data_IF_353349646877
#
_entry.id   IF_353349646877
#
_cell.length_a   1.000
_cell.length_b   1.000
_cell.length_c   1.000
_cell.angle_alpha   90.00
_cell.angle_beta   90.00
_cell.angle_gamma   90.00
#
_symmetry.space_group_name_H-M   'P 1'
#
loop_
_entity.id
_entity.type
_entity.pdbx_description
1 polymer ?
#
# COMPACT_ATOMS: atom_id res chain seq x y z
N UNK A 1 -8.12 -3.45 -9.32
CA UNK A 1 -9.16 -3.53 -8.53
C UNK A 1 -8.63 -5.03 -7.50
N UNK A 2 -9.43 -6.09 -7.34
CA UNK A 2 -9.05 -7.08 -6.33
C UNK A 2 -7.84 -7.97 -6.25
N UNK A 3 -7.59 -8.00 -8.06
CA UNK A 3 -6.68 -8.97 -9.06
C UNK A 3 -5.55 -8.31 -8.42
N UNK A 4 -5.23 -7.05 -8.17
CA UNK A 4 -3.82 -6.34 -8.33
C UNK A 4 -3.21 -5.98 -6.91
N UNK A 5 -4.28 -5.56 -5.82
CA UNK A 5 -4.35 -5.90 -4.61
C UNK A 5 -4.04 -7.09 -3.74
N UNK A 6 -3.95 -8.23 -4.77
CA UNK A 6 -3.53 -9.90 -4.07
C UNK A 6 -2.31 -9.64 -4.63
N UNK A 7 -1.88 -8.95 -5.79
CA UNK A 7 -0.18 -9.23 -6.30
C UNK A 7 0.51 -7.78 -5.53
N UNK A 8 0.26 -7.15 -4.84
CA UNK A 8 1.11 -6.46 -3.79
C UNK A 8 1.34 -6.78 -2.80
N UNK A 9 0.33 -7.55 -1.96
CA UNK A 9 0.33 -8.18 -1.20
C UNK A 9 1.68 -9.22 -1.42
N UNK A 10 1.22 -10.19 -1.95
CA UNK A 10 2.38 -11.56 -2.31
C UNK A 10 3.62 -11.08 -2.80
N UNK A 11 4.07 -9.53 -3.22
CA UNK A 11 5.39 -9.24 -3.58
C UNK A 11 6.20 -9.47 -2.25
N UNK A 12 5.28 -8.47 -0.79
CA UNK A 12 5.55 -8.31 0.36
C UNK A 12 6.31 -9.62 1.28
N UNK A 13 5.83 -10.89 0.82
CA UNK A 13 5.84 -11.93 1.40
C UNK A 13 7.15 -12.40 0.51
N UNK A 14 7.68 -12.15 -0.40
CA UNK A 14 8.58 -12.76 -1.01
C UNK A 14 9.94 -12.51 -0.79
N UNK A 15 10.10 -11.44 0.35
CA UNK A 15 11.60 -11.07 -0.37
C UNK A 15 11.84 -10.82 1.75
N UNK A 16 10.94 -10.95 2.97
CA UNK A 16 11.18 -11.24 4.11
C UNK A 16 10.98 -11.79 4.98
N UNK A 17 11.59 -12.47 5.85
CA UNK A 17 11.34 -13.30 7.11
C UNK A 17 11.49 -11.83 7.69
N UNK A 18 10.21 -11.00 8.24
CA UNK A 18 10.16 -10.18 9.17
C UNK A 18 9.25 -10.83 10.09
N UNK A 19 10.52 -11.17 11.35
CA UNK A 19 9.68 -11.61 12.60
C UNK A 19 8.56 -10.90 12.54
N UNK A 20 7.27 -11.85 12.59
CA UNK A 20 5.75 -11.42 13.09
C UNK A 20 6.10 -10.26 13.75
N UNK A 21 5.96 -9.38 12.92
CA UNK A 21 4.90 -8.31 13.18
C UNK A 21 3.72 -8.66 13.32
N UNK A 22 3.06 -8.58 14.81
CA UNK A 22 0.89 -8.82 15.16
C UNK A 22 0.37 -8.38 13.32
N UNK A 23 0.52 -9.12 12.74
CA UNK A 23 -0.25 -9.24 11.25
C UNK A 23 -1.69 -8.09 10.97
N UNK A 24 -1.93 -7.44 12.19
CA UNK A 24 -2.67 -6.01 12.15
C UNK A 24 -2.15 -5.11 12.42
N UNK A 25 -0.82 -4.92 13.35
CA UNK A 25 0.23 -4.03 12.71
C UNK A 25 0.92 -3.74 11.22
N UNK A 26 1.36 -4.70 11.13
CA UNK A 26 1.26 -4.97 9.56
C UNK A 26 0.66 -3.98 8.22
N UNK A 27 -0.88 -4.44 8.94
CA UNK A 27 -1.76 -4.30 7.48
C UNK A 27 -2.41 -2.41 8.38
N UNK A 28 -1.87 -2.49 9.22
CA UNK A 28 -2.41 -1.05 9.88
C UNK A 28 -1.59 0.19 9.14
N UNK A 29 0.00 -0.47 9.54
CA UNK A 29 1.26 0.76 8.37
C UNK A 29 0.96 0.32 7.00
N UNK A 30 0.13 -0.76 6.25
CA UNK A 30 0.27 -0.78 4.59
C UNK A 30 -0.92 0.35 4.50
N UNK A 31 -1.77 0.75 5.31
CA UNK A 31 -2.86 1.14 5.09
C UNK A 31 -2.87 2.58 5.45
N UNK A 32 -2.13 2.95 6.26
CA UNK A 32 -1.41 4.27 6.52
C UNK A 32 -0.31 4.83 5.27
N UNK A 33 0.65 4.23 4.95
CA UNK A 33 1.25 4.60 3.66
C UNK A 33 0.22 4.47 2.67
N UNK A 34 -0.95 3.67 2.37
CA UNK A 34 -1.41 4.12 1.07
C UNK A 34 -2.49 5.28 1.23
N UNK A 35 -2.92 5.74 2.75
CA UNK A 35 -3.35 6.64 2.74
C UNK A 35 -2.41 8.03 2.23
N UNK A 36 -1.50 8.15 3.07
CA UNK A 36 -0.59 9.54 3.22
C UNK A 36 0.11 9.34 1.25
N UNK A 37 -0.06 8.30 0.89
CA UNK A 37 -0.11 8.44 -0.47
C UNK A 37 -1.07 8.53 -1.61
N UNK A 38 -2.43 8.66 -1.01
CA UNK A 38 -3.50 9.37 -1.27
C UNK A 38 -3.54 11.04 -1.10
N UNK A 39 -3.13 11.44 -0.01
CA UNK A 39 -2.98 12.47 0.05
C UNK A 39 -2.17 13.17 -0.52
N UNK A 40 -0.73 12.58 -0.98
CA UNK A 40 -0.06 13.44 -1.86
C UNK A 40 -0.97 13.46 -3.25
N UNK A 41 -1.31 12.58 -3.83
CA UNK A 41 -2.18 12.53 -5.00
C UNK A 41 -3.25 14.09 -4.62
N UNK A 42 -3.53 14.25 -3.82
CA UNK A 42 -4.80 15.29 -3.84
C UNK A 42 -3.82 16.12 -3.91
N UNK A 43 -2.77 16.17 -3.22
CA UNK A 43 -1.87 17.80 -3.43
C UNK A 43 -1.25 17.67 -4.70
N UNK A 44 -1.59 16.98 -5.60
CA UNK A 44 -1.07 17.18 -7.15
C UNK A 44 0.53 16.69 -7.41
N UNK A 45 1.04 15.82 -6.09
CA UNK A 45 2.32 15.34 -6.37
C UNK A 45 2.31 14.24 -7.30
N UNK A 46 2.95 13.99 -8.16
CA UNK A 46 2.99 13.19 -9.32
C UNK A 46 3.44 11.25 -8.77
N UNK A 47 2.42 10.75 -9.58
CA UNK A 47 3.07 8.71 -9.13
C UNK A 47 4.32 8.89 -8.66
N UNK A 48 5.86 9.32 -9.63
CA UNK A 48 6.80 9.18 -9.95
C UNK A 48 7.10 10.08 -9.01
N UNK A 49 7.03 10.93 -7.96
CA UNK A 49 7.69 11.84 -6.86
C UNK A 49 7.38 10.97 -5.77
N UNK A 50 6.25 10.78 -5.72
CA UNK A 50 5.91 9.97 -4.61
C UNK A 50 6.20 8.66 -4.35
N UNK A 51 6.55 8.01 -5.31
CA UNK A 51 7.58 6.52 -5.21
C UNK A 51 8.53 6.52 -5.03
N UNK A 52 9.27 7.86 -5.79
CA UNK A 52 10.87 8.35 -5.16
C UNK A 52 11.07 8.60 -3.74
N UNK A 53 9.82 9.60 -3.17
CA UNK A 53 9.70 9.78 -1.87
C UNK A 53 9.58 8.91 -0.57
N UNK A 54 9.16 7.42 -1.13
CA UNK A 54 8.72 5.86 -0.48
C UNK A 54 10.33 5.52 -0.41
N UNK A 55 10.56 5.23 -1.67
CA UNK A 55 12.19 5.25 -1.76
C UNK A 55 13.31 5.51 -1.15
N UNK A 56 13.19 6.65 -1.25
CA UNK A 56 14.13 7.38 0.14
C UNK A 56 13.82 7.37 1.41
N UNK A 57 12.49 7.40 1.50
CA UNK A 57 12.29 6.89 2.87
C UNK A 57 12.05 5.07 3.33
N UNK A 58 12.89 4.53 2.61
CA UNK A 58 13.30 2.95 3.10
C UNK A 58 12.66 2.18 2.37
N UNK A 59 11.19 2.61 2.00
CA UNK A 59 10.38 1.64 1.10
C UNK A 59 11.20 0.75 -0.07
N UNK A 60 11.38 -0.52 0.05
CA UNK A 60 11.87 -1.27 -1.10
C UNK A 60 10.50 -0.86 -2.77
N UNK A 61 11.20 -0.25 -3.54
CA UNK A 61 11.18 0.27 -4.95
C UNK A 61 9.89 -1.11 -5.62
N UNK A 62 9.73 -2.02 -5.45
CA UNK A 62 8.25 -3.13 -5.60
C UNK A 62 7.21 -2.47 -5.33
N UNK A 63 7.59 -2.36 -3.32
CA UNK A 63 6.33 -1.98 -3.08
C UNK A 63 5.89 -0.10 -3.19
N UNK A 64 7.08 0.45 -3.67
CA UNK A 64 6.66 1.68 -3.86
C UNK A 64 5.71 1.95 -5.11
N UNK A 65 6.19 0.98 -5.58
CA UNK A 65 5.36 1.37 -7.52
C UNK A 65 4.25 0.65 -7.33
N UNK A 66 4.05 -0.19 -6.55
CA UNK A 66 2.75 -1.28 -6.44
C UNK A 66 1.51 -0.08 -5.71
N UNK A 67 2.36 0.50 -4.17
CA UNK A 67 1.40 1.11 -4.05
C UNK A 67 1.09 2.51 -4.86
N UNK A 68 2.16 3.12 -5.25
CA UNK A 68 2.32 3.95 -6.33
C UNK A 68 0.72 3.77 -7.13
N UNK A 69 0.71 2.80 -7.83
CA UNK A 69 -0.40 1.55 -9.15
C UNK A 69 -1.95 1.95 -8.17
N UNK A 70 -1.68 1.24 -7.17
CA UNK A 70 -3.11 1.36 -6.37
C UNK A 70 -3.51 2.46 -5.85
N UNK A 71 -2.97 3.82 -5.48
CA UNK A 71 -3.89 5.08 -5.43
C UNK A 71 -3.97 5.76 -6.19
N UNK A 72 -2.94 5.88 -7.29
CA UNK A 72 -3.23 7.19 -8.30
C UNK A 72 -3.60 6.57 -9.55
N UNK A 73 -3.77 4.72 -9.80
CA UNK A 73 -5.02 4.61 -10.92
C UNK A 73 -5.88 3.68 -10.80
N UNK A 74 -5.58 2.54 -9.83
CA UNK A 74 -6.83 1.75 -9.30
C UNK A 74 -7.88 2.71 -8.50
N UNK A 75 -7.25 3.18 -7.00
CA UNK A 75 -7.88 4.26 -6.34
C UNK A 75 -7.99 5.48 -6.54
N UNK A 76 -7.67 6.18 -8.00
CA UNK A 76 -8.34 7.53 -8.37
C UNK A 76 -9.44 7.81 -8.00
N UNK A 77 -10.29 7.59 -7.74
CA UNK A 77 -11.65 7.94 -7.16
C UNK A 77 -12.21 8.05 -5.60
N UNK A 78 -11.10 7.30 -5.00
CA UNK A 78 -11.22 7.23 -3.45
C UNK A 78 -10.97 8.30 -2.54
N UNK A 79 -11.75 8.69 -1.62
CA UNK A 79 -10.75 9.14 -0.66
C UNK A 79 -9.80 8.86 -0.03
N UNK A 80 -8.32 9.48 0.75
CA UNK A 80 -7.51 9.32 1.34
C UNK A 80 -7.98 7.97 2.76
N UNK A 81 -9.02 8.37 3.52
CA UNK A 81 -9.69 7.73 3.80
C UNK A 81 -10.38 6.01 3.31
N UNK A 82 -11.11 5.98 2.50
CA UNK A 82 -11.46 5.12 1.71
C UNK A 82 -10.23 4.62 1.10
N UNK A 83 -9.24 4.90 0.88
CA UNK A 83 -8.09 3.81 0.92
C UNK A 83 -7.60 3.49 1.52
N UNK A 84 -7.03 3.93 3.14
CA UNK A 84 -7.17 3.62 4.09
C UNK A 84 -7.74 2.33 4.54
N UNK A 85 -8.90 2.50 4.54
CA UNK A 85 -10.21 1.26 4.94
C UNK A 85 -9.94 -0.05 3.84
N UNK A 86 -10.25 0.06 2.45
CA UNK A 86 -9.87 -0.81 0.98
C UNK A 86 -8.45 -1.47 1.31
N UNK A 87 -7.32 -0.61 1.65
CA UNK A 87 -6.08 -1.34 2.01
C UNK A 87 -5.78 -2.17 3.06
N UNK A 88 -6.42 -1.56 4.22
CA UNK A 88 -6.51 -2.51 5.69
C UNK A 88 -7.56 -4.05 5.81
N UNK A 89 -8.75 -3.50 4.98
CA UNK A 89 -9.59 -4.78 5.06
C UNK A 89 -8.74 -6.06 4.51
N UNK A 90 -8.54 -5.36 3.04
CA UNK A 90 -7.82 -6.37 2.04
C UNK A 90 -6.47 -6.83 2.31
N UNK A 91 -5.91 -6.48 3.43
CA UNK A 91 -4.64 -7.00 3.51
C UNK A 91 -5.24 -7.99 5.11
N UNK A 92 -6.05 -7.62 5.69
CA UNK A 92 -6.66 -8.34 6.92
C UNK A 92 -7.08 -9.91 6.53
N UNK A 93 -8.25 -9.61 5.73
CA UNK A 93 -8.81 -10.38 5.03
C UNK A 93 -7.79 -11.65 4.27
N UNK A 94 -6.75 -11.53 3.60
CA UNK A 94 -5.11 -11.64 3.51
C UNK A 94 -5.14 -12.32 4.22
N UNK A 95 -4.86 -11.98 5.46
CA UNK A 95 -3.76 -12.63 6.34
C UNK A 95 -4.43 -13.33 7.40
N UNK A 96 -5.54 -13.43 6.99
CA UNK A 96 -6.53 -14.29 7.65
C UNK A 96 -7.18 -16.05 7.12
N UNK A 97 -6.60 -15.83 5.44
CA UNK A 97 -7.20 -16.61 4.21
C UNK A 97 -5.76 -17.61 4.26
N UNK A 98 -4.61 -17.35 5.06
CA UNK A 98 -3.05 -17.87 4.61
C UNK A 98 -3.11 -18.80 6.20
#
# INVERSE_FOLDING_TARGET
>A
MKKLLYSLVLVLFGTTAIAQQNPVDFCYNLAELAEATAVARDKYISPDQSALAMIQGGVPAEIAIAMVDAVYFDGSALSPSEINEVVFQSCIEQQLST
#
